data_IF_752136320416
#
_entry.id   IF_752136320416
#
_cell.length_a   1.000
_cell.length_b   1.000
_cell.length_c   1.000
_cell.angle_alpha   90.00
_cell.angle_beta   90.00
_cell.angle_gamma   90.00
#
_symmetry.space_group_name_H-M   'P 1'
#
loop_
_entity.id
_entity.type
_entity.pdbx_description
1 polymer ?
#
# COMPACT_ATOMS: atom_id res chain seq x y z
N UNK A 1 14.92 -29.37 -64.24
CA UNK A 1 14.53 -27.86 -63.80
C UNK A 1 15.55 -27.76 -62.60
N UNK A 2 16.09 -26.60 -62.81
CA UNK A 2 16.50 -26.00 -61.64
C UNK A 2 16.28 -25.13 -61.11
N UNK A 3 15.49 -25.06 -59.75
CA UNK A 3 15.50 -23.86 -58.91
C UNK A 3 16.49 -22.94 -58.00
N UNK A 4 16.50 -21.71 -58.79
CA UNK A 4 17.80 -20.81 -58.76
C UNK A 4 17.12 -20.43 -56.99
N UNK A 5 17.42 -20.22 -55.66
CA UNK A 5 17.37 -19.73 -54.63
C UNK A 5 17.96 -18.29 -54.54
N UNK A 6 17.03 -17.24 -54.49
CA UNK A 6 17.20 -15.92 -54.29
C UNK A 6 17.53 -15.27 -52.86
N UNK A 7 18.28 -15.42 -52.65
CA UNK A 7 18.81 -15.46 -51.56
C UNK A 7 18.70 -13.18 -51.22
N UNK A 8 17.67 -12.86 -50.85
CA UNK A 8 17.13 -11.83 -50.30
C UNK A 8 18.30 -11.13 -48.86
N UNK A 9 19.30 -10.72 -49.35
CA UNK A 9 20.17 -10.05 -48.27
C UNK A 9 19.23 -9.18 -47.61
N UNK A 10 19.26 -8.80 -45.87
CA UNK A 10 18.52 -7.73 -45.76
C UNK A 10 19.61 -6.55 -45.12
N UNK A 11 19.21 -5.28 -45.69
CA UNK A 11 20.29 -4.17 -45.80
C UNK A 11 19.53 -3.72 -44.43
N UNK A 12 19.99 -3.95 -43.36
CA UNK A 12 20.26 -3.12 -41.93
C UNK A 12 19.97 -1.58 -41.81
N UNK A 13 19.10 -1.09 -41.76
CA UNK A 13 18.72 0.12 -41.33
C UNK A 13 19.97 1.28 -40.80
N UNK A 14 20.98 1.17 -41.12
CA UNK A 14 22.32 1.66 -40.58
C UNK A 14 21.64 3.35 -40.27
N UNK A 15 21.40 4.02 -41.21
CA UNK A 15 20.46 5.28 -40.84
C UNK A 15 19.74 5.39 -39.73
N UNK A 16 18.79 4.41 -39.38
CA UNK A 16 18.03 4.07 -38.32
C UNK A 16 18.38 4.58 -36.76
N UNK A 17 19.90 4.01 -36.51
CA UNK A 17 20.45 3.56 -35.75
C UNK A 17 21.50 4.60 -35.23
N UNK A 18 21.95 5.86 -36.39
CA UNK A 18 22.49 7.00 -36.59
C UNK A 18 21.74 8.18 -35.78
N UNK A 19 20.55 8.39 -35.77
CA UNK A 19 19.66 9.11 -35.95
C UNK A 19 19.15 8.99 -34.36
N UNK A 20 18.83 7.71 -33.90
CA UNK A 20 18.38 7.40 -32.39
C UNK A 20 19.86 7.81 -31.62
N UNK A 21 20.78 7.44 -32.30
CA UNK A 21 22.21 7.91 -31.34
C UNK A 21 22.49 9.47 -31.75
N UNK A 22 22.02 10.15 -32.44
CA UNK A 22 22.17 11.77 -32.26
C UNK A 22 21.06 12.54 -31.14
N UNK A 23 19.93 11.42 -31.33
CA UNK A 23 19.03 12.13 -30.52
C UNK A 23 19.45 11.87 -29.06
N UNK A 24 19.67 10.71 -28.47
CA UNK A 24 20.02 10.59 -27.70
C UNK A 24 21.29 11.42 -26.69
N UNK A 25 22.38 11.73 -27.76
CA UNK A 25 23.32 12.46 -27.35
C UNK A 25 22.85 13.94 -27.04
N UNK A 26 22.34 14.49 -27.84
CA UNK A 26 21.32 15.73 -27.82
C UNK A 26 20.75 15.94 -26.38
N UNK A 27 19.65 14.63 -26.01
CA UNK A 27 18.94 14.90 -24.86
C UNK A 27 19.96 14.43 -22.97
N UNK A 28 21.25 14.24 -23.59
CA UNK A 28 22.50 13.86 -22.88
C UNK A 28 23.00 15.40 -22.59
N UNK A 29 23.56 16.13 -23.74
CA UNK A 29 23.74 17.43 -23.53
C UNK A 29 22.79 18.50 -22.80
N UNK A 30 21.08 18.43 -23.11
CA UNK A 30 20.41 19.22 -22.83
C UNK A 30 20.37 19.32 -20.92
N UNK A 31 20.58 17.97 -20.65
CA UNK A 31 20.58 17.39 -19.06
C UNK A 31 21.89 17.96 -18.70
N UNK A 32 22.94 17.83 -19.05
CA UNK A 32 24.08 18.44 -18.60
C UNK A 32 24.22 20.06 -18.90
N UNK A 33 23.96 20.63 -19.42
CA UNK A 33 23.51 22.28 -19.02
C UNK A 33 22.37 22.72 -18.39
N UNK A 34 21.07 21.64 -18.19
CA UNK A 34 20.27 22.36 -17.07
C UNK A 34 20.80 21.73 -15.78
N UNK A 35 21.57 20.88 -15.49
CA UNK A 35 22.54 20.51 -14.55
C UNK A 35 23.65 21.35 -13.68
N UNK A 36 24.42 22.14 -14.91
CA UNK A 36 25.65 23.24 -14.39
C UNK A 36 25.50 24.59 -14.34
N UNK A 37 23.92 24.75 -13.86
CA UNK A 37 23.45 25.78 -13.89
C UNK A 37 22.65 26.57 -12.71
N UNK A 38 22.97 24.86 -11.66
CA UNK A 38 22.71 25.25 -10.19
C UNK A 38 24.71 25.66 -9.31
N UNK A 39 24.28 26.86 -9.67
CA UNK A 39 25.24 27.79 -8.85
C UNK A 39 24.62 28.73 -7.99
N UNK A 40 24.77 28.19 -6.32
CA UNK A 40 24.53 28.57 -5.25
C UNK A 40 23.84 30.34 -5.47
N UNK A 41 23.07 30.60 -4.72
CA UNK A 41 21.99 31.79 -4.98
C UNK A 41 21.83 31.91 -2.85
N UNK A 42 22.49 32.81 -2.22
CA UNK A 42 22.75 32.97 -0.98
C UNK A 42 21.41 32.98 -0.76
N UNK A 43 21.52 32.14 0.63
CA UNK A 43 20.18 32.13 1.47
C UNK A 43 20.76 33.21 2.64
N UNK A 44 20.10 34.47 2.56
CA UNK A 44 20.21 35.58 3.49
C UNK A 44 19.12 35.27 4.38
N UNK A 45 19.69 35.24 5.67
CA UNK A 45 18.97 35.03 6.67
C UNK A 45 17.82 36.61 6.62
N UNK A 46 16.68 36.58 6.89
CA UNK A 46 15.72 36.99 7.37
C UNK A 46 15.17 37.23 8.62
N UNK A 47 15.85 37.61 9.96
CA UNK A 47 15.71 38.04 11.02
C UNK A 47 13.91 38.26 11.09
N UNK A 48 13.13 38.03 11.78
CA UNK A 48 11.93 38.97 12.06
C UNK A 48 11.53 38.37 13.19
N UNK A 49 11.97 39.34 14.15
CA UNK A 49 11.05 39.43 15.41
C UNK A 49 9.91 38.43 16.17
N UNK A 50 10.20 37.92 17.05
CA UNK A 50 9.79 38.12 18.46
C UNK A 50 8.42 38.80 18.50
N UNK A 51 7.21 37.82 18.45
CA UNK A 51 6.15 38.39 19.48
C UNK A 51 5.60 37.15 20.24
N UNK A 52 5.72 37.24 21.11
CA UNK A 52 5.22 36.31 22.60
C UNK A 52 3.85 37.02 22.95
N UNK A 53 2.94 35.58 22.51
CA UNK A 53 1.67 35.97 23.86
C UNK A 53 1.74 35.50 24.87
N UNK A 54 0.98 35.94 26.03
CA UNK A 54 1.11 36.05 27.89
C UNK A 54 0.69 34.60 27.72
N UNK A 55 1.58 34.15 29.10
CA UNK A 55 1.40 32.99 30.01
C UNK A 55 -0.25 33.82 30.56
N UNK A 56 -0.90 32.53 30.63
CA UNK A 56 -2.35 32.54 31.74
C UNK A 56 -1.69 30.89 32.60
N UNK A 57 -1.15 31.15 34.04
CA UNK A 57 -1.33 30.49 34.92
C UNK A 57 -2.55 29.67 35.79
N UNK A 58 -2.79 28.81 35.54
CA UNK A 58 -3.91 27.89 36.23
C UNK A 58 -2.75 27.06 37.18
N UNK A 59 -2.47 26.99 38.16
CA UNK A 59 -2.57 25.84 39.34
C UNK A 59 -3.38 24.68 38.96
N UNK A 60 -3.30 23.27 38.90
CA UNK A 60 -4.18 22.00 39.41
C UNK A 60 -3.15 21.42 40.53
N UNK A 61 -3.63 22.21 41.70
CA UNK A 61 -2.91 20.77 42.30
C UNK A 61 -2.96 19.52 42.59
N UNK A 62 -1.94 19.25 43.08
CA UNK A 62 -1.49 17.69 43.26
C UNK A 62 -2.45 17.27 44.56
N UNK A 63 -3.11 15.93 44.36
CA UNK A 63 -3.32 14.51 45.71
C UNK A 63 -3.60 13.65 44.79
N UNK A 64 -1.83 12.76 45.43
CA UNK A 64 -1.61 11.45 45.29
C UNK A 64 -2.57 10.79 46.67
N UNK A 65 -3.23 9.88 46.33
CA UNK A 65 -2.84 8.94 47.31
C UNK A 65 -2.14 7.53 47.32
N UNK A 66 -1.17 7.19 47.83
CA UNK A 66 -0.68 6.07 48.17
C UNK A 66 -1.39 4.96 48.57
N UNK A 67 -1.27 3.35 47.85
CA UNK A 67 -1.60 2.61 48.32
C UNK A 67 -0.18 1.51 48.41
N UNK A 68 -0.39 1.11 49.68
CA UNK A 68 0.70 0.16 50.19
C UNK A 68 0.11 -1.51 49.79
N UNK A 69 1.56 -2.07 49.72
CA UNK A 69 2.12 -3.00 49.82
C UNK A 69 1.94 -4.13 50.79
N UNK A 70 1.48 -4.97 50.17
CA UNK A 70 1.65 -6.54 50.88
C UNK A 70 1.46 -7.35 50.10
N UNK A 71 2.96 -7.85 50.41
CA UNK A 71 3.17 -9.52 51.10
C UNK A 71 2.77 -10.97 50.18
N UNK A 72 3.40 -11.46 49.77
CA UNK A 72 3.92 -12.98 49.43
C UNK A 72 3.92 -13.62 51.14
N UNK A 73 3.63 -14.77 51.16
CA UNK A 73 4.73 -15.73 51.03
C UNK A 73 4.28 -16.85 50.59
N UNK A 74 4.72 -17.94 50.27
CA UNK A 74 5.14 -19.34 50.85
C UNK A 74 4.67 -20.89 49.66
N UNK A 75 5.30 -21.02 49.05
CA UNK A 75 5.66 -22.35 48.43
C UNK A 75 5.48 -23.97 50.14
N UNK A 76 4.98 -25.13 49.77
CA UNK A 76 5.89 -25.79 49.58
C UNK A 76 5.47 -27.22 49.02
N UNK A 77 5.77 -27.65 47.74
CA UNK A 77 6.13 -29.12 48.07
C UNK A 77 5.77 -30.44 46.97
N UNK A 78 6.23 -30.68 46.04
CA UNK A 78 6.61 -32.07 45.33
C UNK A 78 6.53 -33.13 46.17
N UNK A 79 6.47 -34.68 46.12
CA UNK A 79 6.43 -35.23 44.73
C UNK A 79 5.24 -36.48 44.61
N UNK A 80 4.95 -36.73 43.40
CA UNK A 80 5.19 -38.44 42.81
C UNK A 80 5.13 -38.67 41.29
N UNK A 81 6.05 -39.19 40.97
CA UNK A 81 6.61 -39.92 39.91
C UNK A 81 5.12 -40.67 39.07
N UNK A 82 4.72 -40.68 38.37
CA UNK A 82 4.50 -41.48 37.45
C UNK A 82 4.76 -41.69 35.88
N UNK A 83 5.92 -42.47 35.08
CA UNK A 83 5.71 -42.82 33.98
C UNK A 83 4.92 -43.51 33.49
N UNK A 84 4.21 -42.46 32.10
CA UNK A 84 3.10 -43.18 30.99
C UNK A 84 4.06 -43.15 29.73
N UNK A 85 3.95 -44.46 29.10
CA UNK A 85 4.52 -44.63 28.08
C UNK A 85 4.00 -43.52 26.34
N UNK A 86 4.95 -43.26 25.76
CA UNK A 86 5.25 -42.32 24.76
C UNK A 86 4.22 -43.35 23.80
N UNK A 87 3.23 -43.19 23.27
CA UNK A 87 2.55 -43.94 22.07
C UNK A 87 2.67 -42.61 21.45
N UNK A 88 3.61 -42.54 20.01
CA UNK A 88 3.91 -41.78 18.96
C UNK A 88 2.50 -42.13 18.07
N UNK A 89 1.26 -40.60 18.43
CA UNK A 89 0.42 -40.47 17.50
C UNK A 89 0.80 -39.53 16.81
N UNK A 90 1.48 -40.30 15.40
CA UNK A 90 1.39 -39.49 14.18
C UNK A 90 -0.08 -39.20 13.75
N UNK A 91 -0.21 -38.07 14.62
CA UNK A 91 -1.67 -37.31 13.88
C UNK A 91 -1.32 -36.54 12.59
N UNK A 92 -1.69 -37.23 11.57
CA UNK A 92 -1.68 -36.58 10.17
C UNK A 92 -2.70 -35.46 10.29
N UNK A 93 -2.35 -33.92 10.92
CA UNK A 93 -3.80 -32.74 10.62
C UNK A 93 -3.65 -32.63 9.64
N UNK A 94 -4.81 -32.81 8.76
CA UNK A 94 -5.57 -32.28 8.22
C UNK A 94 -5.83 -31.22 8.69
N UNK A 95 -5.14 -29.52 7.99
CA UNK A 95 -5.44 -28.25 8.48
C UNK A 95 -6.75 -28.46 7.41
N UNK A 96 -7.81 -28.56 8.27
CA UNK A 96 -9.20 -27.85 7.67
C UNK A 96 -9.58 -27.02 7.64
N UNK A 97 -8.87 -26.44 6.39
CA UNK A 97 -8.96 -24.71 6.18
C UNK A 97 -10.46 -24.20 6.67
N UNK A 98 -9.96 -23.46 7.35
CA UNK A 98 -11.09 -22.21 8.14
C UNK A 98 -11.96 -21.32 6.86
N UNK A 99 -12.84 -21.11 6.46
CA UNK A 99 -13.29 -20.68 4.85
C UNK A 99 -12.70 -19.12 5.61
N UNK A 100 -11.94 -18.16 4.63
CA UNK A 100 -11.67 -17.04 4.72
C UNK A 100 -13.50 -16.39 4.99
N UNK A 101 -12.46 -15.47 5.90
CA UNK A 101 -13.80 -14.47 5.97
C UNK A 101 -14.03 -13.09 5.95
N UNK A 102 -14.46 -11.93 5.00
CA UNK A 102 -14.21 -10.81 4.11
C UNK A 102 -14.58 -9.62 5.31
N UNK A 103 -14.18 -8.37 5.11
CA UNK A 103 -14.94 -7.56 5.65
C UNK A 103 -14.70 -6.29 5.10
N UNK A 104 -15.31 -5.44 4.77
CA UNK A 104 -15.44 -3.83 3.47
C UNK A 104 -14.06 -2.78 4.72
N UNK A 105 -13.29 -2.56 3.84
CA UNK A 105 -11.92 -2.01 4.49
C UNK A 105 -12.51 -0.62 5.14
N UNK A 106 -13.49 -0.01 4.95
CA UNK A 106 -13.77 1.10 5.14
C UNK A 106 -15.39 0.77 4.69
N UNK A 107 -16.48 1.81 5.69
CA UNK A 107 -17.86 2.58 5.58
C UNK A 107 -17.68 3.27 4.46
N UNK A 108 -18.43 2.86 3.57
CA UNK A 108 -19.44 3.78 2.56
C UNK A 108 -19.93 3.41 1.17
N UNK A 109 -19.88 4.18 0.88
CA UNK A 109 -20.86 3.78 -0.61
C UNK A 109 -19.93 3.81 -2.08
N UNK A 110 -19.92 2.49 -2.71
CA UNK A 110 -19.23 2.29 -3.83
C UNK A 110 -19.31 3.16 -5.00
N UNK A 111 -18.97 4.34 -5.22
CA UNK A 111 -19.44 5.28 -6.55
C UNK A 111 -18.52 4.73 -7.53
N UNK A 112 -17.44 3.91 -7.67
CA UNK A 112 -17.28 4.08 -9.00
C UNK A 112 -16.66 2.56 -9.14
N UNK A 113 -17.19 1.83 -10.00
CA UNK A 113 -16.84 -0.17 -10.43
C UNK A 113 -15.64 -0.42 -10.66
N UNK A 114 -14.57 -1.34 -10.46
CA UNK A 114 -14.40 -2.17 -11.25
C UNK A 114 -14.50 -2.50 -12.55
N UNK A 115 -13.90 -2.01 -13.74
CA UNK A 115 -14.26 -2.28 -14.95
C UNK A 115 -12.54 -1.89 -15.97
N UNK A 116 -12.31 -3.64 -16.48
CA UNK A 116 -11.69 -3.47 -17.69
C UNK A 116 -11.75 -3.61 -19.25
N UNK A 117 -12.86 -3.46 -19.69
CA UNK A 117 -13.78 -3.74 -20.84
C UNK A 117 -15.13 -2.69 -20.99
N UNK A 118 -15.34 -1.96 -20.31
CA UNK A 118 -16.22 -0.64 -19.88
C UNK A 118 -15.56 0.73 -19.97
N UNK A 119 -14.75 1.59 -20.69
CA UNK A 119 -14.31 2.92 -20.21
C UNK A 119 -15.29 3.86 -19.25
N UNK A 120 -15.14 4.27 -18.07
CA UNK A 120 -15.45 5.33 -16.95
C UNK A 120 -14.67 6.52 -17.47
N UNK A 121 -15.49 7.51 -17.41
CA UNK A 121 -15.10 9.36 -17.32
C UNK A 121 -14.28 9.45 -16.12
N UNK A 122 -13.03 9.49 -16.42
CA UNK A 122 -11.73 10.32 -15.95
C UNK A 122 -12.04 12.11 -15.12
N UNK A 123 -12.47 12.34 -14.20
CA UNK A 123 -12.52 13.72 -13.83
C UNK A 123 -11.29 14.49 -13.73
N UNK A 124 -10.54 13.48 -13.62
CA UNK A 124 -8.77 13.89 -13.22
C UNK A 124 -8.02 14.37 -14.74
N UNK A 125 -8.26 13.37 -15.64
CA UNK A 125 -7.59 13.51 -16.79
C UNK A 125 -8.54 13.83 -18.08
N UNK A 126 -10.08 14.37 -17.33
CA UNK A 126 -11.16 14.68 -18.16
C UNK A 126 -10.96 13.61 -19.76
N UNK A 127 -10.74 12.09 -19.62
CA UNK A 127 -10.83 11.59 -20.55
C UNK A 127 -12.08 9.80 -20.35
N UNK A 128 -11.75 9.31 -21.10
CA UNK A 128 -12.56 7.54 -20.83
C UNK A 128 -11.33 6.71 -20.66
N UNK A 129 -11.32 6.15 -19.69
CA UNK A 129 -10.10 5.33 -18.79
C UNK A 129 -10.72 3.57 -18.31
N UNK A 130 -10.37 2.72 -18.45
CA UNK A 130 -10.64 1.51 -17.54
C UNK A 130 -10.02 1.72 -16.03
N UNK A 131 -10.80 1.23 -15.19
CA UNK A 131 -10.87 1.66 -13.46
C UNK A 131 -10.60 -0.09 -12.97
N UNK A 132 -9.23 0.02 -12.56
CA UNK A 132 -8.40 -1.44 -12.39
C UNK A 132 -8.73 -1.64 -10.96
N UNK A 133 -9.69 -0.97 -10.37
CA UNK A 133 -10.31 -1.18 -9.04
C UNK A 133 -11.87 -0.95 -8.76
N UNK A 134 -12.30 -0.45 -7.26
CA UNK A 134 -13.46 -0.27 -7.10
C UNK A 134 -12.80 1.25 -6.05
N UNK A 135 -13.89 2.32 -5.71
CA UNK A 135 -13.57 3.40 -5.19
C UNK A 135 -14.87 3.74 -4.40
N UNK A 136 -14.47 3.71 -3.22
CA UNK A 136 -15.67 3.81 -1.92
C UNK A 136 -15.40 4.95 -1.57
N UNK A 137 -16.31 5.97 -1.41
CA UNK A 137 -16.59 7.08 -1.00
C UNK A 137 -16.73 7.24 0.80
N UNK A 138 -15.56 8.00 1.61
CA UNK A 138 -15.35 8.33 2.45
C UNK A 138 -14.19 9.23 2.81
N UNK A 139 -14.64 10.07 4.00
CA UNK A 139 -13.70 11.07 4.28
C UNK A 139 -12.29 11.11 4.14
N UNK A 140 -11.70 12.12 4.35
CA UNK A 140 -9.98 11.59 4.47
C UNK A 140 -9.70 11.28 5.94
N UNK A 141 -8.69 10.44 6.41
CA UNK A 141 -8.32 10.57 7.47
C UNK A 141 -9.58 9.18 8.10
N UNK A 142 -10.20 8.63 7.31
CA UNK A 142 -10.90 7.88 7.99
C UNK A 142 -10.03 6.16 7.96
N UNK A 143 -10.32 5.41 8.75
CA UNK A 143 -9.19 4.12 8.97
C UNK A 143 -9.86 3.76 7.90
N UNK A 144 -8.39 2.75 7.29
CA UNK A 144 -8.81 1.93 6.53
C UNK A 144 -8.32 0.38 7.46
N UNK A 145 -9.10 -0.71 7.10
CA UNK A 145 -8.71 -2.23 7.57
C UNK A 145 -8.36 -3.25 6.50
N UNK A 146 -7.82 -3.83 7.25
CA UNK A 146 -7.43 -5.58 5.90
C UNK A 146 -8.51 -6.18 5.74
N UNK A 147 -9.37 -6.23 4.51
CA UNK A 147 -10.12 -7.17 4.20
C UNK A 147 -10.08 -8.21 4.75
N UNK A 148 -8.76 -9.43 4.95
CA UNK A 148 -9.06 -10.71 5.30
C UNK A 148 -7.55 -10.67 6.07
N UNK A 149 -7.10 -11.92 6.56
CA UNK A 149 -5.83 -12.38 6.89
C UNK A 149 -5.29 -12.17 6.08
N UNK A 150 -3.99 -12.13 6.19
CA UNK A 150 -2.64 -12.05 5.31
C UNK A 150 -1.73 -11.30 5.71
N UNK A 151 -0.55 -10.56 4.84
CA UNK A 151 0.92 -10.66 4.85
C UNK A 151 0.93 -9.15 4.62
N UNK A 152 1.52 -8.06 4.90
CA UNK A 152 2.29 -6.94 4.32
C UNK A 152 2.88 -7.49 3.33
N UNK A 153 2.85 -7.15 1.51
CA UNK A 153 3.79 -7.60 1.04
C UNK A 153 4.65 -6.77 0.65
N UNK A 154 4.31 -5.37 0.48
CA UNK A 154 4.48 -4.42 0.45
C UNK A 154 3.98 -2.99 0.70
N UNK A 155 5.20 -1.87 0.57
CA UNK A 155 4.18 -0.45 1.22
C UNK A 155 5.24 0.35 -0.01
N UNK A 156 4.46 1.26 -0.89
CA UNK A 156 5.29 1.95 -1.91
C UNK A 156 4.45 3.30 -1.94
N UNK A 157 4.89 4.27 -2.93
CA UNK A 157 4.36 5.73 -3.07
C UNK A 157 4.58 5.33 -4.68
N UNK A 158 3.65 5.91 -5.30
CA UNK A 158 4.07 6.29 -6.64
C UNK A 158 2.75 7.04 -7.30
N UNK A 159 3.72 8.20 -8.18
CA UNK A 159 2.66 9.37 -8.58
C UNK A 159 0.90 8.95 -9.37
N UNK A 160 1.14 8.15 -9.27
CA UNK A 160 -0.85 7.67 -10.23
C UNK A 160 -1.37 7.26 -8.42
N UNK A 161 -1.02 6.46 -7.37
CA UNK A 161 -1.62 5.49 -6.68
C UNK A 161 -1.89 6.57 -5.10
N UNK A 162 -0.55 7.38 -5.01
CA UNK A 162 -0.18 7.59 -3.87
C UNK A 162 0.21 6.41 -3.07
N UNK A 163 0.37 6.93 -1.59
CA UNK A 163 1.18 5.72 -0.69
C UNK A 163 0.12 4.42 -1.14
N UNK A 164 0.66 3.34 -1.47
CA UNK A 164 -0.17 2.14 -0.79
C UNK A 164 0.22 0.77 -0.32
N UNK A 165 -0.38 -0.01 0.10
CA UNK A 165 0.00 -0.67 1.15
C UNK A 165 -0.24 -1.94 0.36
N UNK A 166 0.39 -2.95 0.34
CA UNK A 166 -0.11 -4.19 -0.50
C UNK A 166 0.04 -5.13 -0.18
N UNK A 167 -1.32 -6.33 0.46
CA UNK A 167 -1.28 -7.25 1.20
C UNK A 167 -1.13 -8.70 0.26
N UNK A 168 -0.58 -9.45 0.57
CA UNK A 168 -0.85 -10.86 0.35
C UNK A 168 -1.86 -11.49 1.09
N UNK A 169 -2.80 -11.83 0.42
CA UNK A 169 -4.14 -12.58 1.65
C UNK A 169 -3.47 -14.23 1.49
N UNK A 170 -2.93 -14.54 0.55
CA UNK A 170 -2.56 -15.65 0.39
C UNK A 170 -3.90 -16.53 -0.69
N UNK A 171 -3.46 -18.18 -1.40
CA UNK A 171 -4.39 -18.42 -2.02
C UNK A 171 -3.74 -17.42 -3.26
N UNK A 172 -3.08 -16.74 -3.99
CA UNK A 172 -3.13 -16.03 -5.02
C UNK A 172 -4.01 -14.59 -5.16
N UNK A 173 -4.60 -14.71 -3.92
CA UNK A 173 -5.13 -12.97 -3.25
C UNK A 173 -4.00 -11.78 -3.15
N UNK A 174 -4.13 -10.93 -3.89
CA UNK A 174 -3.36 -10.14 -3.68
C UNK A 174 -4.35 -8.61 -3.32
N UNK A 175 -4.44 -7.95 -2.38
CA UNK A 175 -4.99 -6.69 -2.35
C UNK A 175 -3.74 -5.30 -2.39
N UNK A 176 -4.31 -3.91 -3.45
CA UNK A 176 -3.87 -3.03 -2.72
C UNK A 176 -4.92 -2.04 -2.56
N UNK A 177 -4.31 -1.14 -1.39
CA UNK A 177 -5.48 -0.23 -0.89
C UNK A 177 -4.36 1.30 -1.77
N UNK A 178 -5.43 1.86 -1.88
CA UNK A 178 -4.06 2.87 -2.42
C UNK A 178 -4.89 4.45 -1.77
N UNK A 179 -3.80 5.58 -2.14
CA UNK A 179 -4.37 6.93 -1.28
C UNK A 179 -4.09 7.11 -0.26
N UNK A 180 -3.04 6.46 0.99
CA UNK A 180 -3.08 6.34 1.87
C UNK A 180 -2.19 7.05 2.83
N UNK A 181 -2.37 7.52 4.20
CA UNK A 181 -1.54 8.22 5.23
C UNK A 181 -1.59 7.64 6.30
N UNK A 182 -0.74 7.43 7.11
CA UNK A 182 -0.60 7.43 8.52
C UNK A 182 -0.29 5.93 8.07
N UNK A 183 0.00 5.36 7.43
CA UNK A 183 0.29 3.94 7.64
C UNK A 183 0.81 3.51 8.74
N UNK A 184 -0.04 2.28 9.59
CA UNK A 184 0.66 1.55 10.72
C UNK A 184 1.15 0.16 10.78
N UNK A 185 1.02 -0.24 8.77
CA UNK A 185 1.50 -2.01 8.58
C UNK A 185 3.19 -1.50 8.46
N UNK A 186 3.63 -2.51 9.40
CA UNK A 186 5.28 -2.75 8.64
C UNK A 186 5.27 -3.82 7.08
N UNK A 187 6.53 -3.57 6.76
CA UNK A 187 6.32 -4.40 5.29
C UNK A 187 7.01 -6.02 6.35
N UNK A 188 6.57 -7.29 5.42
CA UNK A 188 6.62 -8.75 5.97
C UNK A 188 5.70 -9.31 7.54
N UNK A 189 5.19 -8.15 7.83
CA UNK A 189 3.86 -8.31 8.90
C UNK A 189 3.15 -9.21 8.82
N UNK A 190 2.43 -9.70 9.55
CA UNK A 190 0.77 -10.67 9.60
C UNK A 190 -0.11 -9.63 10.18
N UNK A 191 -1.00 -9.43 9.46
CA UNK A 191 -2.35 -8.78 9.58
C UNK A 191 -3.74 -9.75 9.46
N UNK A 192 -4.47 -9.32 10.68
CA UNK A 192 -5.38 -10.24 11.10
C UNK A 192 -7.02 -8.96 9.87
N UNK A 193 -8.09 -9.98 9.85
CA UNK A 193 -9.23 -9.11 9.37
C UNK A 193 -9.58 -8.07 9.87
N UNK A 194 -9.76 -7.12 9.50
CA UNK A 194 -9.81 -5.82 10.27
C UNK A 194 -9.00 -4.92 11.25
N UNK A 195 -7.66 -5.38 10.91
CA UNK A 195 -6.38 -4.84 11.31
C UNK A 195 -6.65 -3.21 10.65
N UNK A 196 -6.41 -2.03 11.27
CA UNK A 196 -5.91 -1.02 11.05
C UNK A 196 -4.89 -1.09 10.52
N UNK A 197 -4.67 -0.80 8.97
CA UNK A 197 -3.26 -0.72 7.83
C UNK A 197 -3.05 1.06 7.78
N UNK A 198 -3.59 1.78 7.85
CA UNK A 198 -3.80 3.29 7.98
C UNK A 198 -5.02 3.87 7.44
N UNK A 199 -4.61 5.00 6.92
CA UNK A 199 -5.97 6.02 6.57
C UNK A 199 -6.17 6.70 5.24
N UNK A 200 -7.31 6.66 4.92
CA UNK A 200 -7.77 7.60 3.93
C UNK A 200 -7.14 8.80 3.46
N UNK A 201 -6.24 9.20 2.22
CA UNK A 201 -5.73 10.52 1.80
C UNK A 201 -6.11 10.55 0.23
N UNK A 202 -5.17 11.17 -0.52
CA UNK A 202 -5.41 11.55 -1.67
C UNK A 202 -5.12 10.22 -2.59
N UNK A 203 -5.85 9.62 -3.58
CA UNK A 203 -5.33 9.05 -4.96
C UNK A 203 -5.20 10.49 -5.87
N UNK A 204 -3.80 10.81 -6.37
CA UNK A 204 -3.28 11.93 -7.57
C UNK A 204 -3.79 11.51 -8.24
N UNK A 205 -4.29 10.15 -9.28
CA UNK A 205 -4.89 9.62 -10.94
C UNK A 205 -6.50 10.16 -10.65
N UNK A 206 -7.01 10.14 -9.06
CA UNK A 206 -8.43 10.40 -8.69
C UNK A 206 -8.32 11.27 -8.23
N UNK A 207 -7.92 12.55 -8.45
CA UNK A 207 -7.77 13.74 -7.02
C UNK A 207 -8.89 14.67 -7.49
N UNK A 208 -9.80 14.82 -8.37
CA UNK A 208 -10.57 15.66 -9.37
C UNK A 208 -12.26 15.13 -8.78
N UNK A 209 -12.07 13.69 -8.50
CA UNK A 209 -13.31 12.42 -7.92
C UNK A 209 -13.60 13.15 -6.31
N UNK A 210 -14.76 12.89 -5.81
CA UNK A 210 -15.04 12.49 -4.52
C UNK A 210 -13.63 11.97 -3.82
N UNK A 211 -14.28 12.42 -2.46
CA UNK A 211 -12.70 11.87 -1.20
C UNK A 211 -13.05 10.33 -0.96
N UNK A 212 -12.15 8.88 -1.62
CA UNK A 212 -12.55 7.68 -1.66
C UNK A 212 -11.17 7.12 -0.84
N UNK A 213 -11.34 5.69 -0.64
CA UNK A 213 -10.26 4.07 -0.68
C UNK A 213 -10.24 4.03 -2.50
N UNK A 214 -9.39 3.92 -3.18
CA UNK A 214 -9.19 3.31 -4.02
C UNK A 214 -8.45 1.99 -3.78
N UNK A 215 -8.97 0.78 -3.95
CA UNK A 215 -8.69 -0.73 -3.77
C UNK A 215 -8.74 -1.71 -4.55
N UNK A 216 -7.43 -2.07 -5.30
CA UNK A 216 -7.14 -2.88 -6.76
C UNK A 216 -7.17 -4.61 -5.84
N UNK A 217 -7.85 -5.31 -6.37
CA UNK A 217 -7.82 -6.57 -5.88
C UNK A 217 -7.04 -7.57 -7.19
N UNK A 218 -6.06 -8.60 -7.16
CA UNK A 218 -5.24 -9.80 -8.23
C UNK A 218 -5.88 -11.10 -7.81
N UNK A 219 -6.00 -11.73 -8.61
CA UNK A 219 -6.02 -13.58 -8.04
C UNK A 219 -5.73 -14.61 -8.82
N UNK A 220 -4.55 -14.80 -8.78
CA UNK A 220 -3.44 -15.03 -9.53
C UNK A 220 -3.08 -14.19 -10.81
N UNK A 221 -2.69 -13.00 -10.20
CA UNK A 221 -1.61 -12.14 -11.18
C UNK A 221 -3.08 -11.43 -12.21
N UNK A 222 -4.01 -12.05 -12.26
CA UNK A 222 -5.26 -11.18 -12.82
C UNK A 222 -6.30 -10.27 -11.94
N UNK A 223 -6.27 -9.12 -12.23
CA UNK A 223 -7.01 -7.78 -11.44
C UNK A 223 -8.31 -8.57 -11.97
N UNK A 224 -9.19 -8.41 -10.75
CA UNK A 224 -10.52 -8.94 -10.70
C UNK A 224 -11.42 -7.58 -9.72
N UNK A 225 -12.45 -7.97 -9.73
CA UNK A 225 -13.55 -6.96 -8.39
C UNK A 225 -13.17 -7.80 -7.50
N UNK A 226 -12.93 -6.65 -6.58
CA UNK A 226 -12.95 -7.21 -4.92
C UNK A 226 -14.27 -7.74 -4.59
N UNK A 227 -15.28 -7.10 -5.00
CA UNK A 227 -16.59 -7.29 -4.82
C UNK A 227 -17.59 -8.49 -4.78
N UNK A 228 -16.64 -9.68 -5.16
CA UNK A 228 -16.86 -10.88 -5.61
C UNK A 228 -16.93 -11.70 -4.19
N UNK A 229 -15.95 -11.20 -3.01
CA UNK A 229 -15.72 -11.79 -1.99
C UNK A 229 -17.22 -11.18 -0.72
N UNK A 230 -17.87 -10.60 -1.67
CA UNK A 230 -19.06 -9.87 -0.36
C UNK A 230 -20.64 -10.04 -0.63
N UNK A 231 -20.68 -11.04 -1.94
CA UNK A 231 -21.83 -11.49 -2.30
C UNK A 231 -22.36 -12.71 -1.43
#
# INVERSE_FOLDING_TARGET
MKYTQYSQKKKGNSAFYITIALCLFLIGVAAWFAFSKVDNTDIKEAESQNSKPPIASSEYNSTNPSYTENTEPETPADPTDKEVKNQEYTSKTETVKKPKSYCMPVNGEIFKDFSLDTLQHSATYGDMRIHAGIDIACSEGTLVSAVTDGKIQDISETADLGKTVTIDHGDGLIIKYCGLKNITAEKDTAVKMGDTIGAVSTVPSECSDQQHLHIEAFENGKSISILKFFE
#
